data_IF_342627031725
#
_entry.id   IF_342627031725
#
_cell.length_a   1.000
_cell.length_b   1.000
_cell.length_c   1.000
_cell.angle_alpha   90.00
_cell.angle_beta   90.00
_cell.angle_gamma   90.00
#
_symmetry.space_group_name_H-M   'P 1'
#
loop_
_entity.id
_entity.type
_entity.pdbx_description
1 polymer ?
#
# COMPACT_ATOMS: atom_id res chain seq x y z
N UNK A 1 -21.64 -9.13 -13.98
CA UNK A 1 -22.95 -8.80 -13.94
C UNK A 1 -23.10 -9.75 -15.95
N UNK A 2 -24.20 -9.62 -15.92
CA UNK A 2 -24.44 -10.30 -17.27
C UNK A 2 -24.38 -9.33 -18.84
N UNK A 3 -24.29 -7.86 -18.17
CA UNK A 3 -24.14 -7.04 -19.05
C UNK A 3 -22.28 -6.73 -19.39
N UNK A 4 -21.73 -7.50 -18.58
CA UNK A 4 -20.55 -6.84 -18.01
C UNK A 4 -19.89 -7.92 -19.85
N UNK A 5 -18.34 -7.30 -20.30
CA UNK A 5 -17.88 -8.13 -21.04
C UNK A 5 -16.20 -8.54 -20.46
N UNK A 6 -16.53 -9.82 -20.82
CA UNK A 6 -15.14 -10.53 -20.52
C UNK A 6 -13.94 -11.09 -21.78
N UNK A 7 -12.98 -10.99 -21.39
CA UNK A 7 -12.05 -11.15 -22.46
C UNK A 7 -11.28 -12.23 -21.61
N UNK A 8 -9.77 -13.22 -22.53
CA UNK A 8 -8.70 -13.69 -21.46
C UNK A 8 -8.29 -13.40 -22.64
N UNK A 9 -6.92 -13.24 -22.15
CA UNK A 9 -5.45 -13.48 -22.41
C UNK A 9 -4.35 -14.14 -21.74
N UNK A 10 -4.13 -15.32 -22.35
CA UNK A 10 -2.68 -16.39 -21.99
C UNK A 10 -1.55 -15.67 -22.37
N UNK A 11 -0.39 -15.36 -21.27
CA UNK A 11 0.79 -14.91 -21.44
C UNK A 11 1.67 -16.08 -21.15
N UNK A 12 2.85 -15.88 -21.99
CA UNK A 12 4.08 -16.62 -21.68
C UNK A 12 5.24 -16.14 -22.35
N UNK A 13 6.07 -16.73 -23.43
CA UNK A 13 7.18 -15.94 -23.91
C UNK A 13 6.28 -14.77 -25.19
N UNK A 14 4.92 -15.46 -25.28
CA UNK A 14 3.85 -15.16 -26.13
C UNK A 14 2.51 -14.45 -25.76
N UNK A 15 1.94 -13.63 -26.08
CA UNK A 15 0.19 -13.48 -25.53
C UNK A 15 0.08 -14.57 -26.78
N UNK A 16 -1.37 -14.80 -25.89
CA UNK A 16 -2.68 -15.82 -27.09
C UNK A 16 -3.71 -15.01 -26.70
N UNK A 17 -4.98 -15.02 -27.44
CA UNK A 17 -6.21 -14.59 -27.12
C UNK A 17 -6.94 -15.75 -26.77
N UNK A 18 -7.35 -15.91 -25.86
CA UNK A 18 -8.02 -17.70 -24.94
C UNK A 18 -9.19 -17.09 -25.43
N UNK A 19 -9.65 -16.01 -25.26
CA UNK A 19 -11.36 -15.87 -25.37
C UNK A 19 -11.37 -14.08 -25.63
N UNK A 20 -11.73 -13.65 -26.75
CA UNK A 20 -12.11 -12.31 -27.44
C UNK A 20 -12.90 -12.02 -26.44
N UNK A 21 -13.13 -10.54 -25.96
CA UNK A 21 -14.04 -10.22 -25.61
C UNK A 21 -15.29 -10.23 -25.84
N UNK A 22 -16.37 -10.52 -24.56
CA UNK A 22 -17.89 -10.52 -25.21
C UNK A 22 -18.43 -10.41 -24.19
N UNK A 23 -19.46 -10.49 -23.95
CA UNK A 23 -20.69 -10.20 -22.97
C UNK A 23 -21.05 -11.69 -21.92
N UNK A 24 -21.20 -11.45 -21.32
CA UNK A 24 -20.87 -12.60 -19.72
C UNK A 24 -22.03 -13.17 -19.90
N UNK A 25 -23.41 -12.60 -19.85
CA UNK A 25 -24.66 -13.20 -20.38
C UNK A 25 -25.08 -14.21 -21.34
N UNK A 26 -24.03 -13.69 -22.24
CA UNK A 26 -24.49 -14.73 -24.07
C UNK A 26 -23.07 -15.69 -23.76
N UNK A 27 -22.03 -15.92 -22.68
CA UNK A 27 -20.62 -16.43 -23.28
C UNK A 27 -21.31 -17.89 -21.71
N UNK A 28 -20.35 -19.01 -22.42
CA UNK A 28 -20.45 -20.09 -21.87
C UNK A 28 -19.83 -20.33 -20.44
N UNK A 29 -20.08 -19.67 -19.97
CA UNK A 29 -18.83 -19.48 -18.49
C UNK A 29 -18.17 -20.69 -18.40
N UNK A 30 -19.36 -21.76 -17.89
CA UNK A 30 -18.92 -22.97 -17.69
C UNK A 30 -17.85 -24.01 -18.16
N UNK A 31 -18.29 -23.39 -19.54
CA UNK A 31 -17.01 -23.60 -20.54
C UNK A 31 -15.30 -22.95 -20.43
N UNK A 32 -15.61 -21.85 -19.90
CA UNK A 32 -14.34 -21.10 -19.75
C UNK A 32 -13.64 -21.75 -18.53
N UNK A 33 -14.66 -21.88 -17.24
CA UNK A 33 -13.82 -22.31 -16.19
C UNK A 33 -13.40 -23.84 -16.37
N UNK A 34 -13.70 -24.94 -17.83
CA UNK A 34 -13.23 -25.87 -17.43
C UNK A 34 -11.43 -25.19 -18.21
N UNK A 35 -11.76 -24.42 -19.17
CA UNK A 35 -10.34 -24.10 -20.25
C UNK A 35 -9.72 -23.68 -18.94
N UNK A 36 -9.55 -22.64 -18.03
CA UNK A 36 -8.78 -22.19 -16.95
C UNK A 36 -7.85 -23.34 -16.47
N UNK A 37 -8.98 -24.31 -15.83
CA UNK A 37 -8.25 -25.53 -15.02
C UNK A 37 -7.71 -26.71 -15.93
N UNK A 38 -7.27 -26.09 -17.11
CA UNK A 38 -6.87 -27.19 -18.41
C UNK A 38 -5.22 -26.35 -19.03
N UNK A 39 -5.51 -25.02 -17.73
CA UNK A 39 -4.01 -24.57 -18.61
C UNK A 39 -2.77 -24.67 -17.38
N UNK A 40 -1.59 -25.30 -18.25
CA UNK A 40 -0.46 -25.37 -17.84
C UNK A 40 0.62 -24.24 -17.63
N UNK A 41 0.97 -24.51 -17.06
CA UNK A 41 2.62 -23.28 -17.09
C UNK A 41 3.70 -23.96 -18.15
N UNK A 42 4.37 -23.06 -18.75
CA UNK A 42 4.99 -23.21 -19.13
C UNK A 42 6.04 -21.99 -20.16
N UNK A 43 7.36 -21.49 -20.31
CA UNK A 43 7.68 -20.47 -21.18
C UNK A 43 8.28 -19.88 -20.44
N UNK A 44 8.92 -18.59 -20.82
CA UNK A 44 9.40 -17.30 -20.19
C UNK A 44 7.82 -16.15 -19.84
N UNK A 45 7.96 -15.27 -19.10
CA UNK A 45 7.22 -14.62 -18.80
C UNK A 45 7.65 -13.27 -19.34
N UNK A 46 6.81 -12.78 -20.75
CA UNK A 46 6.64 -11.90 -21.25
C UNK A 46 5.13 -10.95 -21.15
N UNK A 47 5.54 -10.29 -19.84
CA UNK A 47 4.36 -9.48 -19.78
C UNK A 47 3.65 -8.31 -20.57
N UNK A 48 4.83 -7.80 -21.04
CA UNK A 48 4.37 -6.74 -21.96
C UNK A 48 3.62 -7.27 -23.03
N UNK A 49 3.79 -7.97 -23.61
CA UNK A 49 3.25 -9.16 -24.71
C UNK A 49 1.39 -8.89 -24.27
N UNK A 50 1.39 -9.86 -23.31
CA UNK A 50 0.24 -9.90 -22.54
C UNK A 50 -0.35 -8.94 -22.39
N UNK A 51 -0.09 -7.87 -21.81
CA UNK A 51 -0.96 -6.91 -21.67
C UNK A 51 -0.65 -6.13 -22.87
N UNK A 52 -0.23 -5.29 -23.47
CA UNK A 52 -0.12 -4.95 -25.09
C UNK A 52 -2.05 -5.66 -25.45
N UNK A 53 -2.00 -7.23 -25.90
CA UNK A 53 -2.88 -7.87 -26.09
C UNK A 53 -4.42 -7.86 -25.60
N UNK A 54 -3.79 -7.65 -23.99
CA UNK A 54 -5.28 -7.40 -23.55
C UNK A 54 -5.92 -5.86 -23.71
N UNK A 55 -4.93 -4.88 -23.88
CA UNK A 55 -5.13 -3.35 -23.76
C UNK A 55 -5.65 -3.20 -25.50
N UNK A 56 -5.09 -3.78 -26.30
CA UNK A 56 -5.79 -4.08 -27.69
C UNK A 56 -7.31 -4.37 -28.03
N UNK A 57 -8.06 -5.54 -26.84
CA UNK A 57 -9.23 -6.22 -26.95
C UNK A 57 -9.90 -5.05 -26.66
N UNK A 58 -9.32 -4.13 -25.71
CA UNK A 58 -9.96 -2.68 -24.90
C UNK A 58 -10.37 -1.40 -25.50
N UNK A 59 -9.09 -0.76 -26.50
CA UNK A 59 -9.41 0.18 -27.00
C UNK A 59 -10.34 0.72 -27.70
N UNK A 60 -10.72 -0.04 -28.59
CA UNK A 60 -11.83 -0.27 -29.60
C UNK A 60 -13.26 -0.33 -29.12
N UNK A 61 -13.06 -0.52 -28.08
CA UNK A 61 -14.46 -1.19 -26.96
C UNK A 61 -15.11 0.58 -26.75
N UNK A 62 -16.69 0.22 -26.14
CA UNK A 62 -17.94 1.46 -25.57
C UNK A 62 -16.70 1.92 -24.75
N UNK A 63 -16.68 2.73 -24.70
CA UNK A 63 -16.30 4.24 -23.35
C UNK A 63 -17.15 4.81 -23.14
N UNK A 64 -17.05 5.81 -21.40
CA UNK A 64 -18.02 6.47 -21.16
C UNK A 64 -17.84 6.63 -19.55
N UNK A 65 -18.37 7.63 -18.95
CA UNK A 65 -18.58 7.67 -17.78
C UNK A 65 -19.00 6.17 -16.69
N UNK A 66 -19.85 5.47 -17.42
CA UNK A 66 -20.89 4.73 -16.68
C UNK A 66 -19.69 2.94 -17.36
N UNK A 67 -18.92 3.21 -18.10
CA UNK A 67 -17.98 2.01 -18.27
C UNK A 67 -16.48 2.12 -17.81
N UNK A 68 -16.11 1.06 -17.30
CA UNK A 68 -14.76 0.66 -16.75
C UNK A 68 -14.20 -0.32 -17.93
N UNK A 69 -13.12 0.29 -18.71
CA UNK A 69 -12.56 -0.33 -18.97
C UNK A 69 -11.08 -1.32 -18.14
N UNK A 70 -10.49 -2.32 -18.29
CA UNK A 70 -10.00 -2.70 -17.14
C UNK A 70 -9.37 -4.26 -17.72
N UNK A 71 -7.93 -3.77 -17.48
CA UNK A 71 -6.83 -4.99 -17.31
C UNK A 71 -6.73 -5.60 -15.89
N UNK A 72 -7.24 -7.12 -15.97
CA UNK A 72 -6.94 -7.52 -14.35
C UNK A 72 -5.72 -8.60 -14.50
N UNK A 73 -4.83 -8.10 -14.44
CA UNK A 73 -3.49 -8.54 -14.70
C UNK A 73 -2.86 -9.49 -13.13
N UNK A 74 -2.83 -10.51 -13.99
CA UNK A 74 -2.19 -11.57 -12.86
C UNK A 74 -0.92 -11.98 -13.16
N UNK A 75 -0.07 -12.37 -11.69
CA UNK A 75 1.17 -12.13 -12.05
C UNK A 75 2.29 -13.69 -11.08
N UNK A 76 2.19 -14.38 -11.33
CA UNK A 76 3.43 -14.99 -10.18
C UNK A 76 4.87 -15.54 -10.08
N UNK A 77 5.45 -14.25 -11.34
CA UNK A 77 6.48 -14.20 -10.98
C UNK A 77 6.84 -12.65 -11.69
N UNK A 78 7.65 -11.71 -11.27
CA UNK A 78 8.44 -10.62 -12.05
C UNK A 78 8.73 -10.52 -13.39
N UNK A 79 8.68 -10.13 -14.39
CA UNK A 79 8.66 -10.07 -15.93
C UNK A 79 10.49 -10.63 -15.91
N UNK A 80 10.68 -11.74 -16.86
CA UNK A 80 12.33 -12.18 -17.00
C UNK A 80 12.85 -12.23 -19.00
N UNK A 81 11.30 -11.29 -19.62
CA UNK A 81 11.20 -11.02 -20.81
C UNK A 81 10.92 -10.14 -21.06
N UNK A 82 11.06 -8.72 -22.33
CA UNK A 82 10.56 -7.46 -22.57
C UNK A 82 10.42 -6.90 -21.24
N UNK A 83 9.51 -5.66 -21.27
CA UNK A 83 9.46 -4.77 -20.02
C UNK A 83 9.77 -5.67 -18.96
N UNK A 84 11.27 -5.53 -18.69
CA UNK A 84 11.50 -6.17 -17.14
C UNK A 84 12.04 -5.10 -15.88
N UNK A 85 11.98 -3.80 -16.62
CA UNK A 85 12.21 -3.15 -15.25
C UNK A 85 11.08 -2.11 -14.52
N UNK A 86 10.85 -1.97 -13.79
CA UNK A 86 9.81 -1.31 -12.56
C UNK A 86 9.06 0.15 -13.75
N UNK A 87 10.08 0.73 -14.22
CA UNK A 87 10.05 2.02 -14.91
C UNK A 87 9.17 1.11 -16.19
N UNK A 88 10.10 0.88 -16.82
CA UNK A 88 9.24 -0.27 -17.86
C UNK A 88 7.35 -0.24 -18.08
N UNK A 89 7.40 -1.05 -16.86
CA UNK A 89 6.13 -2.18 -16.39
C UNK A 89 5.55 -0.40 -16.23
N UNK A 90 5.47 0.46 -15.46
CA UNK A 90 4.75 1.52 -14.97
C UNK A 90 4.08 2.63 -16.23
N UNK A 91 5.84 2.72 -17.17
CA UNK A 91 5.39 3.17 -18.62
C UNK A 91 4.19 3.05 -19.09
N UNK A 92 4.33 1.36 -19.30
CA UNK A 92 3.04 0.81 -20.23
C UNK A 92 1.33 0.91 -20.10
N UNK A 93 1.42 0.66 -18.20
CA UNK A 93 0.30 0.73 -17.59
C UNK A 93 -0.09 2.43 -17.68
N UNK A 94 0.62 3.44 -17.85
CA UNK A 94 0.46 4.77 -17.61
C UNK A 94 -0.16 4.94 -19.34
N UNK A 95 0.09 4.01 -20.28
CA UNK A 95 -0.08 4.57 -21.40
C UNK A 95 -1.29 3.82 -21.45
N UNK A 96 -1.81 2.94 -21.47
CA UNK A 96 -3.10 2.26 -21.35
C UNK A 96 -3.99 3.39 -20.32
N UNK A 97 -3.44 3.80 -19.44
CA UNK A 97 -4.86 4.68 -18.72
C UNK A 97 -4.81 6.01 -19.53
N UNK A 98 -3.88 6.41 -20.50
CA UNK A 98 -4.30 7.38 -21.56
C UNK A 98 -5.32 7.62 -22.22
N UNK A 99 -5.26 5.88 -22.80
CA UNK A 99 -6.69 5.49 -23.50
C UNK A 99 -7.71 5.08 -22.77
N UNK A 100 -7.66 5.22 -21.77
CA UNK A 100 -9.01 4.99 -20.85
C UNK A 100 -8.96 3.58 -20.43
N UNK A 101 -7.77 2.84 -20.28
CA UNK A 101 -7.51 1.20 -19.95
C UNK A 101 -7.39 1.17 -18.85
N UNK A 102 -7.87 0.91 -18.00
CA UNK A 102 -7.16 1.48 -16.17
C UNK A 102 -6.79 -0.36 -15.76
N UNK A 103 -5.59 -0.29 -14.93
CA UNK A 103 -5.07 -1.65 -14.72
C UNK A 103 -4.96 -2.38 -13.16
N UNK A 104 -5.47 -3.24 -12.88
CA UNK A 104 -5.54 -3.88 -11.63
C UNK A 104 -4.17 -4.99 -11.53
N UNK A 105 -3.40 -4.65 -10.76
CA UNK A 105 -2.26 -5.37 -10.63
C UNK A 105 -2.37 -6.49 -9.60
N UNK A 106 -2.20 -7.84 -9.91
CA UNK A 106 -2.09 -9.06 -8.89
C UNK A 106 -0.71 -9.53 -8.93
N UNK A 107 -0.75 -9.64 -7.78
CA UNK A 107 0.88 -10.52 -7.60
C UNK A 107 0.36 -11.96 -6.68
N UNK A 108 0.50 -12.53 -6.64
CA UNK A 108 0.26 -13.85 -6.43
C UNK A 108 1.64 -14.69 -5.94
N UNK A 109 1.74 -14.98 -4.50
CA UNK A 109 2.43 -15.57 -4.39
C UNK A 109 4.09 -14.31 -3.82
N UNK A 110 4.08 -13.30 -4.52
CA UNK A 110 4.99 -12.48 -4.61
C UNK A 110 5.47 -11.73 -3.29
N UNK A 111 6.21 -11.50 -3.01
CA UNK A 111 6.23 -10.57 -1.72
C UNK A 111 6.43 -9.17 -2.08
N UNK A 112 5.77 -8.93 -1.18
CA UNK A 112 4.86 -6.67 -1.17
C UNK A 112 6.49 -6.45 -1.96
N UNK A 113 6.66 -6.18 -3.12
CA UNK A 113 7.42 -4.66 -3.40
C UNK A 113 6.78 -3.22 -3.25
N UNK A 114 7.34 -2.56 -2.04
CA UNK A 114 6.96 -1.42 -1.95
C UNK A 114 7.20 -0.39 -2.98
N UNK A 115 8.06 0.07 -3.60
CA UNK A 115 8.59 0.51 -4.60
C UNK A 115 7.58 0.18 -6.15
N UNK A 116 7.27 -0.76 -6.32
CA UNK A 116 6.38 -1.35 -7.38
C UNK A 116 5.31 -0.98 -6.91
N UNK A 117 4.46 -1.21 -5.55
CA UNK A 117 3.34 -1.15 -4.97
C UNK A 117 3.17 1.08 -5.41
N UNK A 118 4.13 1.87 -4.52
CA UNK A 118 3.80 3.10 -5.14
C UNK A 118 3.60 3.37 -6.09
N UNK A 119 4.53 3.27 -7.05
CA UNK A 119 4.52 3.78 -8.10
C UNK A 119 3.08 3.14 -9.21
N UNK A 120 2.84 2.06 -9.00
CA UNK A 120 1.40 1.21 -9.51
C UNK A 120 0.55 2.75 -8.81
N UNK A 121 0.59 3.02 -7.50
CA UNK A 121 -0.49 3.83 -6.99
C UNK A 121 -0.78 5.26 -7.42
N UNK A 122 0.35 5.58 -7.60
CA UNK A 122 0.71 6.87 -8.96
C UNK A 122 -0.01 7.08 -10.13
N UNK A 123 -0.14 5.83 -10.78
CA UNK A 123 -0.94 5.42 -11.75
C UNK A 123 -2.73 5.86 -11.77
N UNK A 124 -3.13 6.80 -12.77
CA UNK A 124 -4.75 6.90 -12.71
C UNK A 124 -5.41 5.79 -13.21
N UNK A 125 -6.29 5.29 -12.49
CA UNK A 125 -7.13 4.29 -12.57
C UNK A 125 -6.19 2.92 -12.36
N UNK A 126 -5.40 3.02 -12.12
CA UNK A 126 -4.12 1.29 -11.51
C UNK A 126 -4.64 1.21 -9.87
N UNK A 127 -4.90 0.12 -9.58
CA UNK A 127 -4.40 -0.39 -8.46
C UNK A 127 -3.67 -1.68 -8.29
N UNK A 128 -3.21 -2.47 -6.91
CA UNK A 128 -2.56 -2.97 -7.24
C UNK A 128 -2.88 -4.32 -5.83
N UNK A 129 -2.76 -5.81 -5.99
CA UNK A 129 -3.46 -6.41 -4.88
C UNK A 129 -1.84 -7.62 -4.68
N UNK A 130 -1.11 -7.53 -3.46
CA UNK A 130 -0.48 -9.09 -3.16
C UNK A 130 -1.05 -10.03 -2.34
N UNK A 131 -1.20 -11.39 -3.72
CA UNK A 131 -2.09 -12.43 -2.76
C UNK A 131 -1.19 -13.69 -1.98
N UNK A 132 -1.04 -14.14 -0.99
CA UNK A 132 -0.47 -14.90 -0.42
C UNK A 132 -1.06 -16.35 -0.24
N UNK A 133 -2.68 -16.43 -0.08
CA UNK A 133 -3.59 -17.62 -0.44
C UNK A 133 -4.53 -17.86 -1.29
N UNK A 134 -5.55 -18.42 -1.22
CA UNK A 134 -6.55 -19.53 -2.32
C UNK A 134 -7.20 -18.36 -1.46
N UNK A 135 -7.55 -18.21 0.14
CA UNK A 135 -8.77 -17.76 0.72
C UNK A 135 -8.81 -16.39 0.26
N UNK A 136 -7.34 -15.32 0.49
CA UNK A 136 -7.17 -14.03 0.01
C UNK A 136 -7.62 -14.18 -1.40
N UNK A 137 -7.83 -14.73 -2.20
CA UNK A 137 -7.84 -14.74 -3.99
C UNK A 137 -9.36 -14.90 -3.97
N UNK A 138 -9.74 -15.85 -2.93
CA UNK A 138 -11.42 -16.26 -3.96
C UNK A 138 -12.15 -14.57 -2.78
N UNK A 139 -11.89 -14.22 -1.42
CA UNK A 139 -12.09 -12.82 -0.75
C UNK A 139 -12.34 -11.64 -1.48
N UNK A 140 -11.25 -11.59 -2.13
CA UNK A 140 -10.70 -10.11 -2.93
C UNK A 140 -11.56 -10.47 -4.43
N UNK A 141 -11.27 -11.73 -5.26
CA UNK A 141 -11.82 -11.63 -7.08
C UNK A 141 -13.28 -12.11 -6.72
N UNK A 142 -13.87 -12.63 -5.52
CA UNK A 142 -15.09 -12.56 -5.65
C UNK A 142 -15.96 -11.64 -4.83
N UNK A 143 -15.69 -11.78 -3.14
CA UNK A 143 -16.46 -10.66 -2.06
C UNK A 143 -16.55 -9.39 -2.42
N UNK A 144 -14.94 -9.10 -2.83
CA UNK A 144 -14.68 -7.45 -3.03
C UNK A 144 -14.46 -6.89 -4.57
N UNK A 145 -14.44 -7.87 -5.66
CA UNK A 145 -14.48 -7.51 -6.85
C UNK A 145 -14.86 -6.22 -7.08
N UNK A 146 -15.95 -5.66 -6.94
CA UNK A 146 -16.89 -4.95 -7.21
C UNK A 146 -15.74 -3.10 -6.84
N UNK A 147 -15.52 -3.81 -5.35
CA UNK A 147 -14.95 -2.44 -4.74
C UNK A 147 -13.16 -2.48 -5.73
N UNK A 148 -13.08 -3.68 -5.94
CA UNK A 148 -11.61 -3.55 -6.78
C UNK A 148 -11.03 -3.02 -8.12
N UNK A 149 -12.16 -3.01 -8.53
CA UNK A 149 -12.51 -2.61 -10.36
C UNK A 149 -13.23 -1.05 -10.29
N UNK A 150 -13.82 -0.79 -9.72
CA UNK A 150 -14.85 0.66 -9.74
C UNK A 150 -14.31 1.59 -8.53
N UNK A 151 -13.35 2.44 -9.40
CA UNK A 151 -12.93 3.93 -8.86
C UNK A 151 -14.25 4.68 -8.43
N UNK A 152 -13.62 5.17 -7.34
CA UNK A 152 -14.80 6.35 -6.87
C UNK A 152 -14.09 7.87 -7.63
N UNK A 153 -13.22 8.00 -6.77
CA UNK A 153 -12.73 9.48 -7.94
C UNK A 153 -11.47 9.67 -8.10
N UNK A 154 -10.90 10.31 -9.01
CA UNK A 154 -9.47 10.51 -8.91
C UNK A 154 -8.97 11.85 -8.63
N UNK A 155 -7.41 11.68 -8.71
CA UNK A 155 -6.79 12.77 -8.26
C UNK A 155 -6.67 13.35 -7.02
N UNK A 156 -7.35 12.83 -6.05
CA UNK A 156 -8.05 13.36 -4.78
C UNK A 156 -6.42 13.51 -4.18
N UNK A 157 -6.69 15.06 -3.75
CA UNK A 157 -5.55 16.11 -2.95
C UNK A 157 -6.44 16.70 -1.60
N UNK A 158 -5.23 15.83 -0.56
CA UNK A 158 -5.80 16.81 0.90
C UNK A 158 -4.79 17.93 1.11
N UNK A 159 -5.21 19.06 1.17
CA UNK A 159 -4.23 20.22 1.55
C UNK A 159 -4.82 20.59 2.92
N UNK A 160 -3.51 21.46 3.41
CA UNK A 160 -4.12 21.63 4.76
C UNK A 160 -3.89 23.14 5.43
N UNK A 161 -4.20 24.41 5.32
CA UNK A 161 -3.89 25.29 5.33
C UNK A 161 -4.26 25.62 6.94
N UNK A 162 -2.80 26.22 7.32
CA UNK A 162 -2.54 25.59 8.78
C UNK A 162 -2.19 27.21 9.12
N UNK A 163 -2.90 28.43 9.06
CA UNK A 163 -1.89 29.52 9.31
C UNK A 163 -1.93 29.87 10.88
N UNK A 164 -0.57 30.01 11.34
CA UNK A 164 -0.38 30.24 12.70
C UNK A 164 -0.11 28.73 13.17
N UNK A 165 0.01 27.55 12.76
CA UNK A 165 0.57 26.74 12.91
C UNK A 165 1.67 26.00 12.46
N UNK A 166 2.67 25.30 12.84
CA UNK A 166 3.76 24.59 12.12
C UNK A 166 3.71 23.16 11.87
N UNK A 167 3.88 22.44 10.93
CA UNK A 167 3.64 21.20 10.65
C UNK A 167 4.55 20.03 10.72
N UNK A 168 4.95 20.03 12.11
CA UNK A 168 5.73 19.00 12.60
C UNK A 168 6.52 17.29 11.88
N UNK A 169 5.26 16.89 11.47
CA UNK A 169 4.95 15.69 10.59
C UNK A 169 3.74 15.48 9.97
N UNK A 170 3.72 14.39 9.36
CA UNK A 170 2.60 14.11 8.92
C UNK A 170 3.06 12.16 8.69
N UNK A 171 1.88 11.15 9.19
CA UNK A 171 2.13 10.09 9.54
C UNK A 171 1.11 9.40 8.76
N UNK A 172 0.97 8.76 7.75
CA UNK A 172 0.18 7.71 6.84
C UNK A 172 -0.45 8.34 5.74
N UNK A 173 1.18 9.28 5.41
CA UNK A 173 0.78 9.77 3.51
C UNK A 173 1.80 10.11 3.24
N UNK A 174 2.74 8.78 2.31
CA UNK A 174 4.31 8.59 1.70
C UNK A 174 4.16 10.02 0.88
N UNK A 175 3.08 10.89 0.23
CA UNK A 175 2.74 12.20 -0.65
C UNK A 175 2.86 12.89 0.30
N UNK A 176 2.96 13.02 1.29
CA UNK A 176 2.59 14.50 2.41
C UNK A 176 4.11 15.00 2.15
N UNK A 177 3.56 16.58 1.52
CA UNK A 177 4.91 17.62 1.35
C UNK A 177 4.45 18.69 2.32
N UNK A 178 4.78 19.10 3.58
CA UNK A 178 4.97 19.85 4.87
C UNK A 178 5.54 21.11 3.97
N UNK A 179 5.99 21.74 2.80
CA UNK A 179 6.57 22.51 2.22
C UNK A 179 5.47 23.22 1.56
N UNK A 180 4.61 22.25 1.04
CA UNK A 180 3.44 22.99 -0.13
C UNK A 180 2.17 22.86 0.50
N UNK A 181 2.49 22.70 1.91
CA UNK A 181 0.92 22.34 2.82
C UNK A 181 0.47 21.08 2.59
N UNK A 182 0.69 20.09 1.57
CA UNK A 182 -0.12 19.01 1.39
C UNK A 182 0.26 17.64 2.20
N UNK A 183 -1.25 17.08 2.37
CA UNK A 183 -1.14 16.45 3.31
C UNK A 183 -1.03 14.51 3.21
N UNK A 184 -2.12 14.55 1.20
CA UNK A 184 -1.78 13.59 1.17
C UNK A 184 -2.40 13.97 -0.92
N UNK A 185 -1.94 12.93 -1.44
CA UNK A 185 -2.31 12.86 -3.02
C UNK A 185 -2.56 11.21 -3.43
N UNK A 186 -3.60 11.00 -3.94
CA UNK A 186 -4.28 9.71 -4.02
C UNK A 186 -4.56 9.26 -5.39
N UNK A 187 -3.83 9.23 -6.56
CA UNK A 187 -3.75 8.94 -8.02
C UNK A 187 -5.69 8.76 -8.35
N UNK A 188 -6.04 7.62 -7.60
CA UNK A 188 -7.40 7.06 -7.67
C UNK A 188 -7.77 6.48 -6.40
N UNK A 189 -9.12 6.57 -5.95
CA UNK A 189 -9.61 6.08 -4.43
C UNK A 189 -10.45 5.44 -4.91
N UNK A 190 -10.41 4.01 -4.60
CA UNK A 190 -11.50 2.80 -4.81
C UNK A 190 -12.00 2.79 -3.18
N UNK A 191 -13.33 2.20 -3.24
CA UNK A 191 -14.32 2.15 -2.39
C UNK A 191 -13.31 0.92 -1.18
N UNK A 192 -13.94 0.97 -0.04
CA UNK A 192 -13.31 -0.14 0.89
C UNK A 192 -14.84 -0.93 1.14
N UNK A 193 -14.92 -2.28 1.02
CA UNK A 193 -15.59 -3.10 1.34
C UNK A 193 -16.29 -2.80 2.82
N UNK A 194 -17.13 -2.75 3.34
CA UNK A 194 -17.83 -3.10 4.82
C UNK A 194 -17.81 -4.54 5.50
N UNK A 195 -16.39 -3.94 6.26
CA UNK A 195 -16.51 -5.97 7.58
C UNK A 195 -17.10 -4.89 8.78
N UNK A 196 -18.35 -5.85 9.54
CA UNK A 196 -18.86 -5.82 10.66
C UNK A 196 -19.38 -4.08 10.76
N UNK A 197 -19.44 -3.56 9.57
CA UNK A 197 -20.55 -2.30 9.83
C UNK A 197 -19.46 -1.35 9.47
N UNK A 198 -18.28 -1.54 9.49
CA UNK A 198 -17.12 -0.24 9.68
C UNK A 198 -16.25 -0.11 8.39
N UNK A 199 -16.26 0.75 8.19
CA UNK A 199 -15.10 0.92 6.67
C UNK A 199 -13.77 0.44 7.21
N UNK A 200 -12.90 -0.05 6.63
CA UNK A 200 -11.44 0.16 6.30
C UNK A 200 -10.77 0.85 5.99
N UNK A 201 -9.99 2.06 6.02
CA UNK A 201 -9.78 3.22 5.76
C UNK A 201 -7.96 3.35 6.25
N UNK A 202 -7.48 3.95 5.64
CA UNK A 202 -5.91 4.94 5.87
C UNK A 202 -6.29 5.91 6.93
N UNK A 203 -5.76 6.24 8.35
CA UNK A 203 -5.44 7.02 8.75
C UNK A 203 -4.15 8.16 8.30
N UNK A 204 -4.15 9.69 8.72
CA UNK A 204 -3.33 10.32 7.86
C UNK A 204 -3.41 11.27 9.40
N UNK A 205 -2.31 10.92 10.29
CA UNK A 205 -2.00 12.11 11.57
C UNK A 205 -0.91 12.60 10.81
N UNK A 206 -1.35 13.90 11.35
CA UNK A 206 -0.73 15.41 11.37
C UNK A 206 -0.40 15.64 12.68
N UNK A 207 0.73 16.17 13.15
CA UNK A 207 1.37 16.42 14.19
C UNK A 207 1.27 18.42 13.90
N UNK A 208 1.04 19.20 14.40
CA UNK A 208 0.88 20.09 14.45
C UNK A 208 1.34 21.13 16.66
N UNK A 209 1.94 22.36 15.78
CA UNK A 209 2.53 23.10 16.93
C UNK A 209 1.73 24.22 16.40
N UNK A 210 0.99 25.03 17.49
CA UNK A 210 0.67 26.09 17.18
C UNK A 210 1.72 27.09 17.59
N UNK A 211 1.79 28.27 17.29
CA UNK A 211 3.14 29.20 16.81
C UNK A 211 2.13 30.37 17.38
N UNK A 212 1.00 30.81 17.58
CA UNK A 212 0.44 32.07 17.68
C UNK A 212 -1.22 31.41 18.02
N UNK A 213 -1.60 32.37 18.83
CA UNK A 213 -2.95 32.18 19.55
C UNK A 213 -4.40 32.09 18.66
N UNK A 214 -4.47 33.25 17.76
CA UNK A 214 -5.03 33.07 16.70
C UNK A 214 -4.93 32.42 15.59
N UNK A 215 -5.09 30.86 15.56
CA UNK A 215 -4.37 30.05 14.67
C UNK A 215 -5.81 29.38 14.21
N UNK A 216 -5.54 29.49 12.62
CA UNK A 216 -7.00 29.38 12.34
C UNK A 216 -6.16 27.78 11.32
N UNK A 217 -6.93 26.24 10.97
CA UNK A 217 -6.79 25.29 10.49
C UNK A 217 -7.99 25.18 9.43
N UNK A 218 -8.08 25.06 7.87
CA UNK A 218 -8.63 24.96 7.04
C UNK A 218 -7.85 23.24 6.08
N UNK A 219 -8.85 22.15 6.48
CA UNK A 219 -8.43 21.34 5.26
C UNK A 219 -9.63 21.82 4.11
N UNK A 220 -8.32 21.25 3.05
CA UNK A 220 -8.90 20.94 1.64
C UNK A 220 -8.94 20.13 0.91
N UNK A 221 -9.60 19.40 0.40
CA UNK A 221 -10.14 18.33 -0.15
C UNK A 221 -10.60 18.58 -2.01
N UNK A 222 -9.42 18.28 -2.99
CA UNK A 222 -9.92 18.30 -4.36
C UNK A 222 -9.84 17.14 -4.97
N UNK A 223 -10.76 16.72 -5.75
CA UNK A 223 -10.45 15.64 -6.45
C UNK A 223 -11.51 15.49 -7.70
N UNK A 224 -11.19 15.03 -8.88
CA UNK A 224 -12.25 14.55 -10.01
C UNK A 224 -13.09 13.64 -10.05
N UNK A 225 -14.25 13.68 -10.89
CA UNK A 225 -15.27 12.49 -10.92
C UNK A 225 -15.12 12.35 -12.25
N UNK A 226 -15.63 10.43 -12.10
CA UNK A 226 -15.28 9.35 -13.08
C UNK A 226 -15.94 10.33 -14.77
N UNK A 227 -16.80 11.28 -14.58
CA UNK A 227 -17.68 12.12 -15.59
C UNK A 227 -16.54 13.35 -16.21
N UNK A 228 -15.40 13.39 -15.16
CA UNK A 228 -14.23 14.39 -15.24
C UNK A 228 -14.37 16.02 -14.52
N UNK A 229 -15.89 15.87 -13.72
CA UNK A 229 -16.27 17.05 -13.20
C UNK A 229 -14.68 17.23 -12.18
N UNK A 230 -14.35 18.43 -11.83
CA UNK A 230 -13.69 18.61 -10.89
C UNK A 230 -14.01 19.41 -9.81
N UNK A 231 -13.92 19.24 -8.31
CA UNK A 231 -14.68 19.12 -6.77
C UNK A 231 -13.40 20.11 -6.06
N UNK A 232 -13.81 21.09 -4.97
CA UNK A 232 -13.23 21.31 -4.00
C UNK A 232 -14.08 21.66 -2.83
N UNK A 233 -13.75 21.10 -1.75
CA UNK A 233 -14.43 21.28 -0.33
C UNK A 233 -13.47 21.66 0.16
N UNK A 234 -14.03 22.69 1.68
CA UNK A 234 -12.95 22.97 2.71
C UNK A 234 -13.69 23.19 3.75
N UNK A 235 -13.36 22.61 4.87
CA UNK A 235 -13.70 22.27 6.23
C UNK A 235 -13.06 23.01 7.22
N UNK A 236 -13.58 23.43 7.88
CA UNK A 236 -12.65 24.75 8.97
C UNK A 236 -12.50 23.62 10.19
N UNK A 237 -11.65 22.86 10.80
CA UNK A 237 -11.11 22.34 12.01
C UNK A 237 -10.67 22.72 13.33
N UNK A 238 -11.93 23.00 14.13
CA UNK A 238 -11.82 23.39 15.37
C UNK A 238 -10.69 22.85 16.45
N UNK A 239 -9.94 22.96 16.78
CA UNK A 239 -8.74 22.58 18.01
C UNK A 239 -9.04 22.55 19.03
N UNK A 240 -9.94 21.34 19.94
CA UNK A 240 -9.81 21.49 21.20
C UNK A 240 -8.50 22.14 21.93
N UNK A 241 -9.20 23.14 23.21
CA UNK A 241 -8.00 23.33 23.86
C UNK A 241 -7.49 22.49 25.13
N UNK A 242 -8.09 21.41 25.25
CA UNK A 242 -8.01 20.41 26.22
C UNK A 242 -6.43 19.10 26.02
N UNK A 243 -5.24 19.55 27.26
CA UNK A 243 -4.13 18.70 27.23
C UNK A 243 -4.37 17.37 27.37
N UNK A 244 -4.51 16.34 26.44
CA UNK A 244 -4.47 15.09 27.05
C UNK A 244 -5.98 14.11 26.25
N UNK A 245 -6.34 15.29 25.85
CA UNK A 245 -7.75 15.03 24.98
C UNK A 245 -7.64 14.16 23.91
N UNK A 246 -8.37 13.09 23.59
CA UNK A 246 -8.86 12.27 22.15
C UNK A 246 -10.19 12.50 21.98
N UNK A 247 -10.43 13.14 20.52
CA UNK A 247 -11.91 13.23 19.87
C UNK A 247 -12.61 11.70 19.68
N UNK A 248 -11.80 10.70 19.84
CA UNK A 248 -12.46 9.40 19.90
C UNK A 248 -11.28 8.57 19.54
N UNK A 249 -11.39 7.38 20.10
CA UNK A 249 -10.28 6.05 20.60
C UNK A 249 -9.45 5.89 19.04
N UNK A 250 -9.85 5.75 18.20
CA UNK A 250 -9.60 5.96 16.32
C UNK A 250 -8.35 7.25 16.65
N UNK A 251 -8.31 8.39 16.75
CA UNK A 251 -7.45 9.04 16.90
C UNK A 251 -6.14 8.27 17.99
N UNK A 252 -6.79 8.16 19.69
CA UNK A 252 -5.94 7.65 20.33
C UNK A 252 -4.90 6.60 19.48
N UNK A 253 -5.66 5.30 19.07
CA UNK A 253 -4.88 4.22 18.57
C UNK A 253 -3.76 4.99 17.55
N UNK A 254 -4.27 5.42 16.32
CA UNK A 254 -3.26 6.04 15.54
C UNK A 254 -2.16 6.67 16.07
N UNK A 255 -2.07 7.47 17.32
CA UNK A 255 -1.02 7.85 17.77
C UNK A 255 -0.41 6.90 18.73
N UNK A 256 -0.83 5.35 19.03
CA UNK A 256 -0.27 4.68 19.44
C UNK A 256 0.55 3.86 18.54
N UNK A 257 0.31 3.80 17.49
CA UNK A 257 0.80 3.11 16.39
C UNK A 257 1.63 3.78 15.83
N UNK A 258 1.51 5.13 15.55
CA UNK A 258 2.35 6.50 15.17
C UNK A 258 3.88 6.21 16.22
N UNK A 259 3.64 6.49 16.84
CA UNK A 259 4.67 6.15 18.14
C UNK A 259 5.63 4.84 17.91
N UNK A 260 4.78 3.66 18.11
CA UNK A 260 5.38 2.38 17.68
C UNK A 260 6.18 2.13 16.23
N UNK A 261 5.77 2.19 15.20
CA UNK A 261 6.55 2.95 13.99
C UNK A 261 7.40 3.40 14.05
N UNK A 262 7.51 4.58 14.94
CA UNK A 262 8.36 5.49 14.77
C UNK A 262 9.52 4.93 15.87
N UNK A 263 9.71 4.22 16.75
CA UNK A 263 10.35 3.90 17.76
C UNK A 263 11.00 2.20 16.70
N UNK A 264 10.52 1.71 15.71
CA UNK A 264 11.01 0.60 15.50
C UNK A 264 11.71 1.32 13.86
N UNK A 265 11.36 2.33 13.36
CA UNK A 265 11.98 2.91 12.22
C UNK A 265 13.22 3.71 13.06
N UNK A 266 13.26 4.25 14.26
CA UNK A 266 14.56 4.53 14.70
C UNK A 266 15.67 3.52 15.64
N UNK A 267 15.12 2.66 15.55
CA UNK A 267 16.20 1.41 16.06
C UNK A 267 16.52 0.82 15.16
N UNK A 268 15.48 0.64 13.88
CA UNK A 268 16.36 -0.25 12.39
C UNK A 268 17.21 1.17 11.98
N UNK A 269 17.08 2.16 11.41
CA UNK A 269 18.25 3.14 11.29
C UNK A 269 19.60 3.19 11.82
N UNK A 270 19.19 2.87 13.18
CA UNK A 270 20.48 3.52 13.88
C UNK A 270 21.47 2.04 13.78
N UNK A 271 20.64 0.62 14.41
CA UNK A 271 21.33 -0.16 13.87
C UNK A 271 22.03 -0.44 12.67
N UNK A 272 21.21 0.07 11.56
CA UNK A 272 22.20 -0.22 10.12
C UNK A 272 23.12 1.13 9.86
N UNK A 273 22.98 2.27 10.37
CA UNK A 273 23.92 3.26 10.15
C UNK A 273 24.93 2.67 11.33
N UNK A 274 25.00 1.75 12.35
CA UNK A 274 26.39 1.14 12.63
C UNK A 274 27.09 0.37 12.26
N UNK A 275 26.23 -0.47 11.44
CA UNK A 275 26.89 -1.36 10.73
C UNK A 275 27.55 -1.00 9.58
N UNK A 276 27.77 -0.38 9.14
CA UNK A 276 27.88 0.41 7.44
C UNK A 276 29.12 1.42 8.06
N UNK A 277 29.00 1.56 9.61
CA UNK A 277 30.47 2.21 10.22
C UNK A 277 31.30 0.98 10.76
N UNK A 278 30.87 0.07 10.82
CA UNK A 278 31.79 -1.85 11.44
C UNK A 278 32.17 -2.22 10.12
N UNK A 279 32.02 -2.42 8.75
CA UNK A 279 31.95 -3.31 7.68
C UNK A 279 33.42 -2.80 6.61
N UNK A 280 34.23 -2.39 7.60
CA UNK A 280 35.61 -1.80 7.28
C UNK A 280 36.44 -3.32 6.84
N UNK A 281 36.42 -4.48 7.17
CA UNK A 281 36.67 -5.30 6.96
C UNK A 281 36.15 -6.96 6.28
N UNK A 282 36.60 -7.13 5.37
CA UNK A 282 36.54 -8.68 4.75
C UNK A 282 35.34 -9.01 4.41
N UNK A 283 34.34 -8.07 3.53
CA UNK A 283 32.98 -8.49 3.20
C UNK A 283 33.44 -9.19 1.69
N UNK A 284 34.42 -8.97 1.00
CA UNK A 284 34.62 -9.34 -0.19
C UNK A 284 34.45 -11.13 -0.40
N UNK A 285 34.49 -11.70 0.57
CA UNK A 285 34.44 -13.08 1.29
C UNK A 285 32.74 -14.05 0.98
N UNK A 286 32.30 -13.05 1.12
CA UNK A 286 30.78 -13.55 1.21
C UNK A 286 29.79 -13.05 0.09
N UNK A 287 30.41 -11.99 -0.76
CA UNK A 287 28.94 -11.51 -1.55
C UNK A 287 28.89 -11.74 -3.00
N UNK A 288 28.93 -12.89 -3.20
CA UNK A 288 29.11 -13.90 -4.60
C UNK A 288 28.31 -14.45 -5.03
N UNK A 289 27.10 -14.49 -4.06
CA UNK A 289 26.23 -15.19 -4.04
C UNK A 289 24.62 -14.60 -2.99
N UNK A 290 24.51 -13.36 -2.94
CA UNK A 290 23.60 -12.40 -2.35
C UNK A 290 22.69 -11.91 -3.63
N UNK A 291 21.45 -11.68 -3.41
CA UNK A 291 20.57 -10.58 -4.26
C UNK A 291 21.02 -9.49 -3.77
N UNK A 292 20.47 -8.43 -4.32
CA UNK A 292 21.30 -7.09 -4.33
C UNK A 292 20.27 -6.73 -3.01
N UNK A 293 19.46 -7.07 -2.31
CA UNK A 293 18.86 -6.62 -1.42
C UNK A 293 19.31 -7.19 0.11
N UNK A 294 19.70 -8.28 -0.20
CA UNK A 294 20.92 -8.76 0.78
C UNK A 294 22.11 -8.84 1.13
N UNK A 295 22.51 -8.00 -0.10
CA UNK A 295 23.76 -7.22 0.38
C UNK A 295 23.88 -6.03 0.99
N UNK A 296 22.72 -5.52 0.98
CA UNK A 296 22.35 -4.04 2.00
C UNK A 296 21.24 -4.64 2.95
N UNK A 297 21.57 -5.85 3.64
CA UNK A 297 20.92 -6.38 4.70
C UNK A 297 21.73 -5.94 5.61
N UNK A 298 21.45 -6.00 7.28
CA UNK A 298 21.94 -6.01 7.94
C UNK A 298 21.52 -6.87 8.90
N UNK A 299 21.64 -7.58 10.20
CA UNK A 299 21.33 -8.11 11.02
C UNK A 299 20.88 -7.58 12.42
N UNK A 300 19.38 -7.01 12.36
CA UNK A 300 18.91 -6.69 13.80
C UNK A 300 18.79 -7.13 14.91
N UNK A 301 20.17 -6.13 15.55
CA UNK A 301 20.16 -6.34 17.01
C UNK A 301 19.62 -5.54 18.23
N UNK A 302 19.03 -5.45 19.08
CA UNK A 302 18.26 -5.31 20.05
C UNK A 302 19.77 -4.86 21.21
N UNK A 303 20.36 -3.45 21.08
CA UNK A 303 20.91 -3.01 22.41
C UNK A 303 20.16 -2.65 23.22
N UNK A 304 21.34 -2.84 24.31
CA UNK A 304 20.67 -2.65 25.52
C UNK A 304 19.60 -1.23 25.81
N UNK A 305 20.02 -0.06 25.70
CA UNK A 305 19.39 0.98 25.25
C UNK A 305 17.81 0.98 24.48
N UNK A 306 18.15 0.14 23.69
CA UNK A 306 16.37 -0.05 22.99
C UNK A 306 15.78 -1.18 23.62
N UNK A 307 15.92 -2.26 24.41
CA UNK A 307 15.29 -2.80 25.04
C UNK A 307 14.53 -2.23 26.21
N UNK A 308 15.04 -1.04 27.01
CA UNK A 308 14.26 -0.38 27.69
C UNK A 308 13.09 0.84 27.32
N UNK A 309 14.14 1.02 26.11
CA UNK A 309 12.66 1.85 25.17
C UNK A 309 11.49 1.09 24.64
N UNK A 310 11.77 -0.10 24.16
CA UNK A 310 11.07 -1.22 23.88
C UNK A 310 9.55 -1.32 24.93
N UNK A 311 10.38 -2.25 26.30
CA UNK A 311 9.44 -2.21 27.05
C UNK A 311 8.90 -1.04 28.04
N UNK A 312 9.21 0.21 28.08
CA UNK A 312 8.44 1.64 28.30
C UNK A 312 7.27 1.36 27.40
N UNK A 313 7.65 1.30 25.91
CA UNK A 313 7.03 1.32 25.07
C UNK A 313 5.80 0.36 24.60
N UNK A 314 6.56 -1.11 24.79
CA UNK A 314 5.48 -2.39 25.70
C UNK A 314 4.17 -1.65 26.20
N UNK A 315 4.79 -1.41 27.56
CA UNK A 315 3.57 -1.15 28.64
C UNK A 315 2.55 -0.03 28.38
N UNK A 316 2.91 1.33 27.53
CA UNK A 316 2.73 2.26 26.77
C UNK A 316 1.10 1.36 25.89
N UNK A 317 1.23 1.04 25.00
CA UNK A 317 0.54 0.13 24.50
C UNK A 317 -0.25 -0.80 24.40
N UNK A 318 0.34 -1.66 25.82
CA UNK A 318 -0.86 -2.31 26.41
C UNK A 318 -1.92 -1.39 27.23
N UNK A 319 -1.99 -0.72 28.19
CA UNK A 319 -2.33 0.72 28.44
C UNK A 319 -3.27 1.38 27.24
N UNK A 320 -2.69 1.53 26.22
CA UNK A 320 -3.79 2.00 25.10
C UNK A 320 -4.69 1.18 24.82
N UNK A 321 -4.33 -0.57 24.46
CA UNK A 321 -5.38 -1.15 24.50
C UNK A 321 -6.47 -1.13 25.03
N UNK A 322 -5.91 -1.29 25.96
CA UNK A 322 -6.93 -1.50 27.34
C UNK A 322 -7.73 -0.53 26.97
N UNK A 323 -7.41 1.00 26.93
CA UNK A 323 -8.37 1.89 26.74
C UNK A 323 -9.66 2.60 25.62
N UNK A 324 -8.62 1.80 24.80
CA UNK A 324 -9.09 1.64 23.39
C UNK A 324 -10.38 0.22 23.33
N UNK A 325 -10.08 -0.34 23.91
CA UNK A 325 -10.61 -1.74 23.80
C UNK A 325 -10.75 -2.79 22.47
N UNK A 326 -9.46 -2.27 21.52
CA UNK A 326 -9.16 -3.13 20.56
C UNK A 326 -7.95 -4.03 21.20
N UNK A 327 -8.57 -5.53 20.45
CA UNK A 327 -7.54 -6.23 20.67
C UNK A 327 -6.19 -6.81 19.41
N UNK A 328 -6.72 -6.42 18.33
CA UNK A 328 -6.05 -6.10 17.23
C UNK A 328 -4.65 -5.47 17.25
N UNK A 329 -4.52 -4.54 18.56
CA UNK A 329 -2.96 -4.00 18.91
C UNK A 329 -2.21 -5.13 19.88
N UNK A 330 -2.67 -6.37 20.11
CA UNK A 330 -2.24 -7.24 20.84
C UNK A 330 -0.43 -7.47 19.94
N UNK A 331 -0.74 -7.75 18.18
CA UNK A 331 0.38 -7.61 17.73
C UNK A 331 1.90 -6.84 17.60
N UNK A 332 1.55 -5.91 17.91
CA UNK A 332 2.13 -4.75 18.04
C UNK A 332 2.89 -4.71 20.00
N UNK A 333 2.15 -5.05 20.61
CA UNK A 333 2.64 -5.65 21.84
C UNK A 333 3.63 -7.09 22.05
N UNK A 334 3.44 -8.03 21.15
CA UNK A 334 4.03 -9.22 21.33
C UNK A 334 5.20 -8.65 20.66
N UNK A 335 4.69 -8.16 19.44
CA UNK A 335 6.44 -7.87 18.79
C UNK A 335 7.63 -6.95 19.78
N UNK A 336 7.21 -5.84 20.45
CA UNK A 336 7.64 -5.81 21.14
C UNK A 336 8.26 -6.39 22.25
N UNK A 337 7.74 -7.40 23.04
CA UNK A 337 8.02 -8.41 23.80
C UNK A 337 8.91 -9.25 23.45
N UNK A 338 9.16 -10.34 21.85
CA UNK A 338 9.76 -10.30 21.32
C UNK A 338 11.23 -10.19 21.23
N UNK A 339 11.42 -8.51 21.09
CA UNK A 339 12.15 -7.76 21.08
C UNK A 339 12.89 -7.52 22.15
N UNK A 340 12.17 -7.60 23.08
CA UNK A 340 12.82 -7.64 24.38
C UNK A 340 13.68 -8.15 24.85
N UNK A 341 13.09 -9.97 24.79
CA UNK A 341 13.95 -10.78 25.27
C UNK A 341 14.99 -11.03 24.42
N UNK A 342 15.56 -10.39 23.12
CA UNK A 342 16.39 -10.60 22.40
C UNK A 342 17.34 -10.23 22.56
N UNK A 343 17.33 -9.14 23.79
CA UNK A 343 18.96 -7.86 24.24
C UNK A 343 19.86 -8.87 24.85
N UNK A 344 20.82 -8.49 24.52
CA UNK A 344 21.65 -9.19 25.52
C UNK A 344 21.48 -9.20 27.11
N UNK A 345 21.61 -9.92 27.92
CA UNK A 345 21.53 -9.91 29.18
C UNK A 345 22.62 -9.12 29.91
N UNK A 346 22.09 -8.42 30.42
CA UNK A 346 23.29 -7.49 30.95
C UNK A 346 23.94 -8.49 32.03
N UNK A 347 25.36 -7.86 31.99
CA UNK A 347 26.75 -8.99 32.71
C UNK A 347 25.87 -8.77 34.55
N UNK A 348 25.18 -10.27 35.17
CA UNK A 348 24.96 -9.49 36.71
C UNK A 348 26.37 -8.89 37.11
N UNK A 349 26.86 -7.79 37.68
CA UNK A 349 27.90 -7.55 38.69
C UNK A 349 28.13 -8.66 39.42
N UNK A 350 29.08 -9.15 39.44
CA UNK A 350 29.48 -10.04 40.09
C UNK A 350 30.04 -9.58 41.06
N UNK A 351 29.42 -9.74 42.28
CA UNK A 351 29.91 -9.28 43.75
C UNK A 351 31.02 -9.77 44.09
N UNK A 352 32.28 -9.21 43.59
CA UNK A 352 33.34 -9.39 44.77
C UNK A 352 33.49 -9.64 46.03
#
# INVERSE_FOLDING_TARGET
HDEDRLGVVLYNHRAHVAKPLRDVGTTDMPAIRRHIREIAAGGSTNLEDGFEAAVDMLVDGESGPNVERRVVFMTDMMPNTGATGENELTQLFAEAAVEGVHTTFIGIGLDANAELADTLSGIRGANHYFIHSATEFERRLGEEFDYMVTPLVYDLNLDLDADGYEIEAVHGSPSADAATDRLMHVGTLFPSAKQDGEARGGVILVRLKQMRSNADLDLIASWMERDGGEYTERVTVDVPNESGAYAHNGVRKAVALARHARELRTWAADVHDRADNTTGVDDWLLTDHRGEHERTSVPLVVPERYAERFDQLRRYLTDEMDIVGDETMEQEVELLERLCQQAPATPSEVSD
#
